data_IF_715414945315
#
_entry.id   IF_715414945315
#
_cell.length_a   1.000
_cell.length_b   1.000
_cell.length_c   1.000
_cell.angle_alpha   90.00
_cell.angle_beta   90.00
_cell.angle_gamma   90.00
#
_symmetry.space_group_name_H-M   'P 1'
#
loop_
_entity.id
_entity.type
_entity.pdbx_description
1 polymer ?
#
# COMPACT_ATOMS: atom_id res chain seq x y z
N UNK A 1 -9.78 -12.44 -4.06
CA UNK A 1 -10.37 -11.99 -2.89
C UNK A 1 -9.96 -12.20 -1.46
N UNK A 2 -9.77 -10.86 -0.95
CA UNK A 2 -9.59 -10.30 0.29
C UNK A 2 -10.22 -10.79 1.93
N UNK A 3 -10.24 -11.75 2.19
CA UNK A 3 -10.76 -11.95 3.99
C UNK A 3 -9.98 -11.90 5.12
N UNK A 4 -10.38 -11.19 6.15
CA UNK A 4 -9.54 -11.11 7.55
C UNK A 4 -9.42 -12.42 7.83
N UNK A 5 -10.57 -13.31 7.80
CA UNK A 5 -10.21 -14.87 8.38
C UNK A 5 -9.32 -15.82 8.20
N UNK A 6 -9.13 -15.10 6.57
CA UNK A 6 -7.63 -16.22 5.86
C UNK A 6 -6.22 -15.99 6.65
N UNK A 7 -6.32 -15.05 7.45
CA UNK A 7 -4.62 -14.75 8.25
C UNK A 7 -3.67 -14.05 7.02
N UNK A 8 -3.79 -13.42 6.16
CA UNK A 8 -3.37 -12.60 5.13
C UNK A 8 -3.65 -11.19 5.20
N UNK A 9 -3.74 -10.70 6.46
CA UNK A 9 -4.25 -9.33 6.46
C UNK A 9 -2.82 -8.53 6.58
N UNK A 10 -1.38 -8.53 6.70
CA UNK A 10 -0.50 -8.03 6.91
C UNK A 10 -0.10 -7.59 5.54
N UNK A 11 0.08 -9.18 4.75
CA UNK A 11 0.24 -9.42 3.11
C UNK A 11 -1.02 -8.38 2.33
N UNK A 12 -2.03 -8.31 2.77
CA UNK A 12 -3.34 -7.90 2.05
C UNK A 12 -3.00 -6.57 2.22
N UNK A 13 -2.77 -5.45 3.10
CA UNK A 13 -2.59 -4.47 3.03
C UNK A 13 -1.32 -4.02 2.80
N UNK A 14 -0.33 -4.28 2.65
CA UNK A 14 0.70 -4.28 2.17
C UNK A 14 0.71 -4.28 0.37
N UNK A 15 0.26 -5.12 -0.11
CA UNK A 15 0.10 -5.87 -1.74
C UNK A 15 -1.00 -5.30 -2.37
N UNK A 16 -1.90 -4.22 -1.95
CA UNK A 16 -3.51 -4.17 -2.48
C UNK A 16 -3.17 -2.42 -2.87
N UNK A 17 -3.36 -2.77 -3.96
CA UNK A 17 -3.56 -1.33 -4.74
C UNK A 17 -4.08 -0.26 -4.59
N UNK A 18 -5.34 -0.49 -3.61
CA UNK A 18 -6.06 0.33 -2.55
C UNK A 18 -5.55 1.01 -2.05
N UNK A 19 -4.21 0.64 -1.33
CA UNK A 19 -3.45 1.30 -0.20
C UNK A 19 -2.11 2.47 -1.00
N UNK A 20 -2.53 3.54 -0.47
CA UNK A 20 -1.95 4.58 -1.29
C UNK A 20 -0.52 5.34 -0.07
N UNK A 21 -0.60 4.89 1.29
CA UNK A 21 -0.10 5.32 2.14
C UNK A 21 0.23 4.27 3.30
N UNK A 22 1.67 4.29 3.86
CA UNK A 22 2.10 3.97 4.79
C UNK A 22 2.73 4.83 5.57
N UNK A 23 2.54 4.71 6.76
CA UNK A 23 3.27 5.33 8.32
C UNK A 23 3.74 4.27 9.47
N UNK A 24 4.70 3.96 9.65
CA UNK A 24 5.41 3.07 10.19
C UNK A 24 5.84 3.72 12.13
N UNK A 25 5.62 3.08 13.02
CA UNK A 25 6.66 3.45 14.52
C UNK A 25 7.38 2.06 14.69
N UNK A 26 8.22 2.65 15.59
CA UNK A 26 8.62 1.05 16.63
C UNK A 26 8.93 1.84 17.72
N UNK A 27 8.57 0.46 18.78
CA UNK A 27 8.77 1.22 20.43
C UNK A 27 9.56 -0.35 20.51
N UNK A 28 10.81 0.04 21.42
CA UNK A 28 11.71 -0.61 22.05
C UNK A 28 11.19 -1.02 23.87
N UNK A 29 11.06 -2.36 24.09
CA UNK A 29 10.18 -2.46 25.50
C UNK A 29 11.76 -3.65 25.72
N UNK A 30 11.91 -3.76 27.28
CA UNK A 30 12.75 -4.54 27.92
C UNK A 30 13.48 -5.51 27.24
N UNK A 31 12.50 -6.56 26.22
CA UNK A 31 12.65 -7.67 25.60
C UNK A 31 12.59 -7.71 24.48
N UNK A 32 11.60 -6.68 23.59
CA UNK A 32 11.07 -7.05 22.68
C UNK A 32 11.09 -5.41 21.93
N UNK A 33 10.96 -6.02 20.66
CA UNK A 33 11.09 -4.40 19.39
C UNK A 33 9.69 -4.68 18.91
N UNK A 34 8.29 -3.53 18.96
CA UNK A 34 7.15 -3.55 18.69
C UNK A 34 7.38 -2.79 17.36
N UNK A 35 7.20 -3.97 16.00
CA UNK A 35 6.94 -2.29 14.71
C UNK A 35 5.34 -2.29 14.81
N UNK A 36 5.04 -0.82 13.78
CA UNK A 36 3.40 -1.27 14.21
C UNK A 36 3.70 -0.34 13.03
N UNK A 37 2.82 -0.50 11.63
CA UNK A 37 2.74 0.14 10.31
C UNK A 37 1.32 -0.01 10.45
N UNK A 38 0.11 1.05 9.89
CA UNK A 38 -0.25 1.83 9.51
C UNK A 38 -1.00 2.01 8.08
N UNK A 39 -1.99 1.94 7.60
CA UNK A 39 -2.12 2.11 5.79
C UNK A 39 -3.19 3.00 5.99
N UNK A 40 -3.08 3.46 4.80
CA UNK A 40 -4.37 4.09 4.12
C UNK A 40 -5.22 3.47 3.07
N UNK A 41 -5.70 2.79 3.10
CA UNK A 41 -6.47 2.01 2.48
C UNK A 41 -8.14 1.98 2.57
N UNK A 42 -8.48 1.38 1.13
CA UNK A 42 -10.01 1.50 1.66
C UNK A 42 -10.09 0.07 0.74
N UNK A 43 -8.93 -0.67 1.28
CA UNK A 43 -9.67 -2.22 1.11
C UNK A 43 -10.60 -2.91 2.08
N UNK A 44 -11.56 -3.29 1.92
CA UNK A 44 -13.05 -4.12 2.59
C UNK A 44 -12.85 -5.54 2.23
N UNK A 45 -13.82 -6.47 3.14
CA UNK A 45 -13.95 -7.77 2.96
C UNK A 45 -14.88 -8.30 1.27
N UNK A 46 -14.19 -9.16 0.91
CA UNK A 46 -14.36 -9.65 -0.54
C UNK A 46 -13.51 -8.60 -1.21
N UNK A 47 -13.11 -7.69 -1.26
CA UNK A 47 -12.40 -7.19 -2.47
C UNK A 47 -11.18 -7.99 -2.85
N UNK A 48 -10.94 -7.41 -3.89
CA UNK A 48 -9.41 -7.87 -4.56
C UNK A 48 -8.96 -7.39 -3.86
N UNK A 49 -7.25 -7.96 -3.91
CA UNK A 49 -6.31 -6.64 -3.47
C UNK A 49 -5.48 -6.11 -4.79
N UNK A 50 -5.59 -6.35 -5.98
CA UNK A 50 -5.11 -5.61 -7.18
C UNK A 50 -5.96 -6.53 -8.04
N UNK A 51 -5.90 -5.82 -9.56
CA UNK A 51 -6.47 -5.94 -10.60
C UNK A 51 -5.07 -6.77 -11.10
N UNK A 52 -4.77 -8.29 -11.88
CA UNK A 52 -4.38 -9.28 -12.52
C UNK A 52 -4.17 -8.60 -14.16
N UNK A 53 -2.89 -8.12 -14.23
CA UNK A 53 -2.07 -7.26 -15.65
C UNK A 53 -0.87 -7.45 -16.08
N UNK A 54 -0.61 -6.80 -17.39
CA UNK A 54 0.63 -5.82 -17.29
C UNK A 54 0.45 -4.50 -16.86
N UNK A 55 2.06 -4.65 -15.96
CA UNK A 55 2.19 -3.88 -15.15
C UNK A 55 1.97 -2.26 -15.81
N UNK A 56 1.63 -1.34 -14.69
CA UNK A 56 1.38 0.26 -15.57
C UNK A 56 0.56 0.23 -16.56
N UNK A 57 -0.09 -0.83 -17.05
CA UNK A 57 -1.38 -0.41 -17.77
C UNK A 57 -2.52 0.65 -17.86
N UNK A 58 -2.63 0.32 -16.06
CA UNK A 58 -4.03 1.16 -15.91
C UNK A 58 -3.39 2.21 -15.15
N UNK A 59 -2.56 2.59 -14.95
CA UNK A 59 -2.38 3.89 -14.09
C UNK A 59 -2.79 4.94 -14.73
N UNK A 60 -3.11 5.90 -13.52
CA UNK A 60 -4.08 6.98 -14.23
C UNK A 60 -3.52 8.48 -14.92
N UNK A 61 -2.10 8.24 -14.02
CA UNK A 61 -1.22 8.89 -15.44
C UNK A 61 -0.45 8.56 -16.29
N UNK A 62 -0.66 7.45 -16.80
CA UNK A 62 -0.49 6.69 -17.76
C UNK A 62 1.06 5.86 -18.02
N UNK A 63 1.45 5.08 -18.60
CA UNK A 63 2.53 4.03 -18.84
C UNK A 63 3.78 4.95 -18.36
N UNK A 64 4.03 5.94 -19.50
CA UNK A 64 5.29 6.61 -19.33
C UNK A 64 6.06 7.26 -17.89
N UNK A 65 4.62 7.52 -17.03
CA UNK A 65 4.92 7.80 -15.73
C UNK A 65 5.46 6.66 -14.25
N UNK A 66 4.89 5.77 -14.87
CA UNK A 66 5.43 4.11 -14.60
C UNK A 66 6.75 4.13 -13.80
N UNK A 67 6.75 3.95 -12.49
CA UNK A 67 8.36 3.73 -12.13
C UNK A 67 8.32 1.99 -10.98
N UNK A 68 9.29 1.50 -11.50
CA UNK A 68 8.99 -0.31 -11.37
C UNK A 68 8.23 -0.37 -10.88
N UNK A 69 7.29 -0.44 -12.04
CA UNK A 69 5.75 -1.26 -12.21
C UNK A 69 5.06 -0.56 -11.38
N UNK A 70 4.91 0.48 -10.36
CA UNK A 70 4.10 1.46 -10.11
C UNK A 70 3.52 2.06 -10.42
N UNK A 71 2.36 2.50 -10.07
CA UNK A 71 1.85 4.32 -10.20
C UNK A 71 2.60 4.91 -9.57
N UNK A 72 3.09 6.18 -10.02
CA UNK A 72 2.95 7.00 -9.02
C UNK A 72 1.49 7.64 -8.65
N UNK A 73 1.77 7.87 -6.97
CA UNK A 73 1.05 8.89 -6.53
C UNK A 73 0.69 9.98 -7.17
N UNK A 74 -0.48 10.82 -7.14
CA UNK A 74 -1.31 11.78 -7.53
C UNK A 74 -0.92 12.93 -6.41
N UNK A 75 0.52 13.30 -6.60
CA UNK A 75 0.43 14.64 -5.19
C UNK A 75 0.11 15.61 -6.09
N UNK A 76 -0.21 16.37 -4.92
CA UNK A 76 -0.50 18.13 -4.84
C UNK A 76 0.95 18.40 -4.32
N UNK A 77 1.70 18.75 -5.12
CA UNK A 77 2.99 19.38 -5.35
C UNK A 77 2.81 20.45 -3.44
N UNK A 78 3.36 19.49 -2.47
CA UNK A 78 3.96 19.90 -1.34
C UNK A 78 4.48 18.99 -0.34
N UNK A 79 5.54 18.47 -0.75
CA UNK A 79 6.63 17.76 0.03
C UNK A 79 7.72 18.73 0.40
N UNK A 80 7.52 19.23 1.97
CA UNK A 80 8.27 20.12 2.28
C UNK A 80 9.71 19.77 1.86
N UNK A 81 10.99 20.67 1.63
CA UNK A 81 12.54 20.59 1.59
C UNK A 81 12.83 20.31 2.61
N UNK A 82 14.06 18.90 2.82
CA UNK A 82 14.29 18.16 3.83
C UNK A 82 15.61 19.45 4.53
#
# INVERSE_FOLDING_TARGET
MYYSHLGINSFAKMASDLTTAVGCAYFRADDAIYIICQYKTELTEGSKLYENGVPCRQCPLGEASCVNGLCPVDQPTSAPPG
#
